data_IF_802385735928
#
_entry.id   IF_802385735928
#
_cell.length_a   1.000
_cell.length_b   1.000
_cell.length_c   1.000
_cell.angle_alpha   90.00
_cell.angle_beta   90.00
_cell.angle_gamma   90.00
#
_symmetry.space_group_name_H-M   'P 1'
#
loop_
_entity.id
_entity.type
_entity.pdbx_description
1 polymer ?
#
# COMPACT_ATOMS: atom_id res chain seq x y z
N UNK A 1 -4.60 2.17 -12.28
CA UNK A 1 -4.11 0.80 -11.95
C UNK A 1 -2.91 0.40 -12.90
N UNK A 2 -2.04 -0.29 -12.40
CA UNK A 2 -0.90 -0.65 -12.91
C UNK A 2 -0.87 -1.77 -14.03
N UNK A 3 0.05 -2.01 -15.13
CA UNK A 3 -0.17 -2.84 -16.28
C UNK A 3 1.52 -3.42 -16.32
N UNK A 4 1.67 -4.24 -17.07
CA UNK A 4 3.15 -4.80 -17.61
C UNK A 4 2.93 -5.45 -19.25
N UNK A 5 3.76 -5.14 -19.99
CA UNK A 5 3.60 -5.94 -20.90
C UNK A 5 4.45 -7.63 -20.75
N UNK A 6 3.63 -8.35 -21.49
CA UNK A 6 3.82 -10.09 -21.32
C UNK A 6 5.60 -10.25 -21.84
N UNK A 7 6.08 -9.88 -22.69
CA UNK A 7 7.63 -9.54 -23.24
C UNK A 7 8.18 -8.20 -23.01
N UNK A 8 9.41 -8.52 -23.58
CA UNK A 8 10.68 -7.50 -24.17
C UNK A 8 10.56 -6.91 -24.43
N UNK A 9 9.59 -6.97 -25.48
CA UNK A 9 9.67 -6.78 -27.18
C UNK A 9 9.30 -5.41 -27.39
N UNK A 10 9.14 -4.07 -26.70
CA UNK A 10 9.10 -2.93 -26.69
C UNK A 10 10.32 -2.07 -27.24
N UNK A 11 10.24 -2.07 -28.68
CA UNK A 11 11.41 -1.64 -29.57
C UNK A 11 11.23 -0.04 -28.83
N UNK A 12 10.55 0.67 -28.83
CA UNK A 12 10.83 2.21 -28.42
C UNK A 12 9.66 2.63 -27.52
N UNK A 13 10.45 3.76 -26.38
CA UNK A 13 9.36 4.49 -26.11
C UNK A 13 8.64 5.15 -26.15
N UNK A 14 8.28 5.67 -27.68
CA UNK A 14 7.40 6.46 -28.49
C UNK A 14 6.54 5.53 -29.25
N UNK A 15 6.35 3.74 -28.77
CA UNK A 15 5.68 2.61 -29.39
C UNK A 15 5.01 2.74 -27.83
N UNK A 16 4.75 3.33 -26.79
CA UNK A 16 3.96 2.96 -25.86
C UNK A 16 2.90 3.58 -25.52
N UNK A 17 1.89 2.51 -25.31
CA UNK A 17 0.72 3.86 -24.93
C UNK A 17 0.30 5.02 -24.18
N UNK A 18 -0.43 6.03 -24.72
CA UNK A 18 -0.23 7.56 -23.96
C UNK A 18 -1.68 7.69 -23.78
N UNK A 19 -2.56 7.09 -23.75
CA UNK A 19 -3.91 6.79 -23.27
C UNK A 19 -4.56 5.22 -23.19
N UNK A 20 -5.68 5.60 -22.73
CA UNK A 20 -6.81 4.24 -22.13
C UNK A 20 -7.17 3.50 -23.62
N UNK A 21 -7.16 4.59 -24.87
CA UNK A 21 -7.47 3.47 -25.87
C UNK A 21 -7.07 2.90 -26.35
N UNK A 22 -5.48 3.26 -26.66
CA UNK A 22 -4.07 2.60 -26.91
C UNK A 22 -3.70 1.36 -25.60
N UNK A 23 -3.87 1.66 -24.54
CA UNK A 23 -3.43 0.36 -23.61
C UNK A 23 -4.70 -0.61 -23.75
N UNK A 24 -5.89 -0.62 -23.98
CA UNK A 24 -6.76 -1.31 -24.13
C UNK A 24 -6.65 -2.29 -25.63
N UNK A 25 -5.96 -1.47 -26.63
CA UNK A 25 -5.48 -2.64 -27.97
C UNK A 25 -4.53 -3.21 -27.84
N UNK A 26 -3.42 -2.77 -26.46
CA UNK A 26 -2.54 -3.65 -26.11
C UNK A 26 -3.16 -4.63 -25.13
N UNK A 27 -3.95 -4.78 -24.22
CA UNK A 27 -4.57 -5.33 -23.66
C UNK A 27 -5.51 -6.82 -24.33
N UNK A 28 -6.43 -6.38 -25.17
CA UNK A 28 -6.76 -6.48 -26.51
C UNK A 28 -5.81 -8.06 -27.33
N UNK A 29 -4.61 -7.18 -27.71
CA UNK A 29 -3.62 -7.81 -28.27
C UNK A 29 -2.56 -9.11 -27.56
N UNK A 30 -3.33 -9.20 -25.88
CA UNK A 30 -2.31 -9.93 -24.93
C UNK A 30 -0.86 -9.52 -24.86
N UNK A 31 -0.90 -8.36 -25.17
CA UNK A 31 1.03 -7.95 -24.94
C UNK A 31 0.42 -7.15 -23.70
N UNK A 32 -0.18 -6.56 -23.20
CA UNK A 32 0.31 -6.64 -21.80
C UNK A 32 -0.84 -6.83 -21.18
N UNK A 33 -0.67 -6.89 -19.99
CA UNK A 33 -1.63 -8.10 -18.49
C UNK A 33 -1.46 -6.83 -17.17
N UNK A 34 -2.31 -7.06 -16.20
CA UNK A 34 -1.94 -6.20 -15.47
C UNK A 34 -0.92 -6.56 -14.60
N UNK A 35 -0.37 -5.73 -14.09
CA UNK A 35 0.91 -5.84 -13.32
C UNK A 35 1.69 -6.86 -12.11
N UNK A 36 2.19 -7.88 -12.15
CA UNK A 36 1.87 -9.00 -11.67
C UNK A 36 0.93 -9.71 -11.38
N UNK A 37 -0.06 -9.97 -12.59
CA UNK A 37 -1.13 -10.65 -12.48
C UNK A 37 -0.88 -12.38 -13.31
N UNK A 38 0.47 -12.54 -13.51
CA UNK A 38 0.67 -14.47 -13.60
C UNK A 38 0.87 -15.19 -12.39
N UNK A 39 1.57 -16.29 -13.10
CA UNK A 39 0.88 -17.55 -12.22
C UNK A 39 2.59 -17.78 -10.68
N UNK A 40 3.52 -17.16 -11.33
CA UNK A 40 4.28 -16.95 -10.51
C UNK A 40 5.08 -15.70 -9.93
N UNK A 41 3.79 -14.87 -10.33
CA UNK A 41 4.24 -13.24 -9.84
C UNK A 41 2.97 -12.86 -8.63
N UNK A 42 3.60 -12.02 -7.21
CA UNK A 42 2.52 -11.41 -6.47
C UNK A 42 1.65 -11.08 -6.60
N UNK A 43 0.55 -11.17 -7.09
CA UNK A 43 -0.72 -10.85 -7.52
C UNK A 43 -1.47 -9.48 -6.21
N UNK A 44 -1.22 -10.55 -4.98
CA UNK A 44 -1.86 -10.00 -3.90
C UNK A 44 -1.29 -8.61 -3.54
N UNK A 45 -0.24 -8.10 -3.97
CA UNK A 45 0.25 -6.65 -3.58
C UNK A 45 -0.56 -6.08 -4.64
N UNK A 46 -1.02 -6.41 -5.81
CA UNK A 46 -2.71 -5.59 -6.56
C UNK A 46 -4.14 -5.50 -6.59
N UNK A 47 -4.14 -6.98 -5.70
CA UNK A 47 -5.66 -7.43 -5.85
C UNK A 47 -6.55 -6.46 -5.09
N UNK A 48 -5.80 -5.35 -4.50
CA UNK A 48 -7.15 -4.27 -4.14
C UNK A 48 -7.74 -3.29 -5.50
N UNK A 49 -6.80 -3.30 -6.10
CA UNK A 49 -7.00 -2.90 -7.81
C UNK A 49 -8.24 -3.98 -8.22
N UNK A 50 -9.57 -3.39 -8.50
CA UNK A 50 -10.56 -3.85 -9.66
C UNK A 50 -10.36 -3.49 -11.33
N UNK A 51 -9.89 -4.52 -11.61
CA UNK A 51 -8.98 -4.09 -12.74
C UNK A 51 -10.41 -4.16 -13.86
N UNK A 52 -11.46 -5.50 -13.55
CA UNK A 52 -12.46 -5.22 -13.94
C UNK A 52 -13.48 -4.21 -14.34
N UNK A 53 -13.37 -3.53 -13.22
CA UNK A 53 -14.19 -2.06 -13.00
C UNK A 53 -13.50 -1.48 -13.49
N UNK A 54 -12.09 -1.23 -13.74
CA UNK A 54 -11.56 0.11 -14.29
C UNK A 54 -11.99 -0.03 -15.97
N UNK A 55 -11.33 -1.42 -16.40
CA UNK A 55 -11.99 -1.46 -18.04
C UNK A 55 -13.25 -0.94 -18.67
N UNK A 56 -14.07 -0.96 -17.46
CA UNK A 56 -15.61 -0.26 -18.11
C UNK A 56 -15.93 0.87 -17.31
N UNK A 57 -15.43 1.54 -16.51
CA UNK A 57 -15.83 2.67 -15.98
C UNK A 57 -15.62 3.85 -16.88
N UNK A 58 -16.23 5.00 -16.37
CA UNK A 58 -16.06 6.18 -16.97
C UNK A 58 -15.99 7.12 -15.66
N UNK A 59 -15.63 7.06 -14.68
CA UNK A 59 -15.48 8.24 -14.28
C UNK A 59 -14.58 7.42 -13.12
N UNK A 60 -13.36 8.21 -12.32
CA UNK A 60 -12.80 7.79 -11.30
C UNK A 60 -13.78 7.30 -9.89
N UNK A 61 -13.00 6.21 -8.97
CA UNK A 61 -13.82 5.75 -7.99
C UNK A 61 -13.26 5.29 -6.91
N UNK A 62 -13.72 5.17 -5.69
CA UNK A 62 -13.34 4.88 -4.72
C UNK A 62 -12.38 3.79 -4.25
N UNK A 63 -11.63 3.04 -3.99
CA UNK A 63 -10.88 2.07 -3.78
C UNK A 63 -10.95 1.09 -2.59
N UNK A 64 -11.22 0.40 -2.40
CA UNK A 64 -11.14 -0.61 -0.74
C UNK A 64 -9.40 -0.91 -0.18
N UNK A 65 -8.74 -0.21 -0.22
CA UNK A 65 -7.72 -0.99 0.62
C UNK A 65 -7.53 -1.99 1.46
N UNK A 66 -7.06 -2.65 1.20
CA UNK A 66 -6.44 -4.01 2.10
C UNK A 66 -5.33 -4.55 1.92
N UNK A 67 -4.49 -5.04 3.05
CA UNK A 67 -3.22 -5.40 2.91
C UNK A 67 -2.70 -6.07 2.49
N UNK A 68 -2.09 -6.67 1.60
CA UNK A 68 -0.25 -5.92 1.82
C UNK A 68 -0.70 -4.81 0.10
N UNK A 69 -1.82 -4.84 0.17
CA UNK A 69 -1.77 -3.89 -1.24
C UNK A 69 -0.62 -2.65 -1.35
N UNK A 70 -0.13 -2.85 -2.83
CA UNK A 70 1.11 -2.02 -2.60
C UNK A 70 1.04 -1.01 -4.26
N UNK A 71 -0.46 -0.34 -4.96
CA UNK A 71 -0.35 -0.16 -5.94
C UNK A 71 0.76 1.10 -5.84
N UNK A 72 0.97 2.01 -7.15
CA UNK A 72 1.67 3.41 -7.44
C UNK A 72 0.34 4.11 -7.11
N UNK A 73 0.92 5.19 -6.29
CA UNK A 73 0.31 6.18 -5.59
C UNK A 73 0.40 7.68 -5.97
N UNK A 74 -0.15 8.32 -6.15
CA UNK A 74 0.36 9.68 -6.16
C UNK A 74 -0.31 11.18 -5.39
N UNK A 75 0.02 11.78 -4.64
CA UNK A 75 -0.88 12.73 -3.45
C UNK A 75 0.44 14.02 -2.74
N UNK A 76 -0.38 14.64 -2.52
CA UNK A 76 0.41 15.75 -1.99
C UNK A 76 1.45 15.59 -0.74
N UNK A 77 2.50 15.83 -0.86
CA UNK A 77 3.94 15.28 -0.13
C UNK A 77 4.56 16.50 1.16
N UNK A 78 3.49 17.54 1.14
CA UNK A 78 3.57 18.12 2.38
C UNK A 78 2.63 17.49 3.38
N UNK A 79 1.47 16.20 2.64
CA UNK A 79 0.45 15.69 3.97
C UNK A 79 0.77 14.47 4.20
N UNK A 80 1.87 13.32 3.30
CA UNK A 80 2.24 12.52 3.66
C UNK A 80 3.00 11.78 4.45
N UNK A 81 2.71 11.05 5.02
CA UNK A 81 3.53 10.20 6.52
C UNK A 81 5.26 10.10 5.94
N UNK A 82 6.19 10.15 6.84
CA UNK A 82 7.22 9.93 5.97
C UNK A 82 7.09 8.06 5.76
N UNK A 83 7.92 6.92 5.13
CA UNK A 83 8.26 6.03 4.98
C UNK A 83 8.78 5.20 5.98
N UNK A 84 8.88 4.52 7.10
CA UNK A 84 9.33 3.70 8.11
C UNK A 84 10.84 3.58 7.75
N UNK A 85 11.59 3.96 8.42
CA UNK A 85 13.38 3.97 7.87
C UNK A 85 14.05 2.40 8.38
N UNK A 86 13.15 2.02 9.25
CA UNK A 86 13.27 0.84 9.71
C UNK A 86 13.47 -0.66 8.64
N UNK A 87 12.43 -0.52 7.54
CA UNK A 87 12.61 -1.28 6.47
C UNK A 87 13.64 -0.80 5.87
N UNK A 88 14.56 -1.11 6.12
CA UNK A 88 15.92 -1.03 5.03
C UNK A 88 16.46 -2.34 4.38
N UNK A 89 15.69 -3.76 4.37
CA UNK A 89 15.77 -5.12 3.58
C UNK A 89 14.55 -4.54 2.58
N UNK A 90 14.96 -5.46 1.65
CA UNK A 90 13.96 -5.59 0.51
C UNK A 90 13.01 -5.99 0.95
N UNK A 91 11.45 -5.14 0.74
CA UNK A 91 10.11 -5.89 1.49
C UNK A 91 9.75 -5.25 1.94
N UNK A 92 8.50 -5.21 1.81
CA UNK A 92 6.86 -4.23 2.93
C UNK A 92 7.46 -2.48 2.91
N UNK A 93 8.34 -2.30 2.29
CA UNK A 93 8.71 -0.46 2.54
C UNK A 93 7.44 -0.05 2.17
N UNK A 94 7.00 -0.11 0.35
CA UNK A 94 6.02 0.27 -0.13
C UNK A 94 4.64 -0.09 0.78
N UNK A 95 4.30 -1.14 0.72
CA UNK A 95 2.85 -1.92 1.61
C UNK A 95 2.84 -1.09 3.14
N UNK A 96 4.01 -0.68 3.67
CA UNK A 96 3.63 -0.28 5.39
C UNK A 96 3.44 1.17 4.98
N UNK A 97 3.93 1.44 4.18
CA UNK A 97 3.67 3.48 3.62
C UNK A 97 1.93 3.30 3.53
N UNK A 98 1.64 2.76 2.59
CA UNK A 98 0.18 2.39 2.39
C UNK A 98 -0.70 2.40 3.30
N UNK A 99 -0.37 1.04 4.51
CA UNK A 99 -1.14 1.05 5.59
C UNK A 99 -0.98 1.72 6.45
N UNK A 100 -0.27 2.54 6.52
CA UNK A 100 0.22 4.19 7.53
C UNK A 100 -1.19 4.88 6.37
N UNK A 101 -0.89 5.43 5.73
CA UNK A 101 -2.42 6.12 4.67
C UNK A 101 -3.66 5.11 4.97
N UNK A 102 -3.64 4.36 5.20
CA UNK A 102 -4.84 3.34 4.98
C UNK A 102 -5.89 3.85 6.90
N UNK A 103 -4.76 3.76 7.54
CA UNK A 103 -4.62 3.84 8.93
C UNK A 103 -5.41 5.60 9.61
N UNK A 104 -4.44 6.28 8.72
CA UNK A 104 -4.80 7.45 8.92
C UNK A 104 -5.91 7.83 8.20
N UNK A 105 -6.85 7.28 7.84
CA UNK A 105 -8.19 7.44 7.46
C UNK A 105 -7.90 8.35 5.44
N UNK A 106 -7.03 8.11 4.93
CA UNK A 106 -6.80 8.68 3.50
C UNK A 106 -7.53 7.86 2.51
N UNK A 107 -8.56 8.42 1.93
CA UNK A 107 -9.17 8.01 0.68
C UNK A 107 -8.31 7.26 -0.23
N UNK A 108 -8.43 6.31 -1.14
CA UNK A 108 -7.63 6.12 -2.26
C UNK A 108 -8.88 6.10 -3.49
N UNK A 109 -7.89 7.00 -4.74
CA UNK A 109 -8.85 7.00 -5.65
C UNK A 109 -8.38 6.39 -6.63
N UNK A 110 -8.85 5.16 -7.86
CA UNK A 110 -8.53 5.16 -9.11
C UNK A 110 -8.97 5.95 -10.07
N UNK A 111 -7.90 6.75 -10.83
CA UNK A 111 -8.23 7.73 -11.80
C UNK A 111 -8.96 6.88 -12.77
N UNK A 112 -9.82 7.01 -13.79
CA UNK A 112 -10.54 6.64 -14.96
C UNK A 112 -9.39 6.16 -16.12
N UNK A 113 -8.91 7.82 -16.56
CA UNK A 113 -7.76 7.98 -17.52
C UNK A 113 -6.50 8.00 -17.42
N UNK A 114 -5.90 7.21 -16.25
CA UNK A 114 -4.69 6.93 -15.75
C UNK A 114 -4.30 5.77 -15.28
N UNK A 115 -2.99 5.12 -15.97
CA UNK A 115 -2.53 4.00 -15.83
C UNK A 115 -1.03 4.14 -15.76
N UNK A 116 -0.40 3.59 -15.23
CA UNK A 116 0.97 2.64 -15.39
C UNK A 116 1.45 1.94 -16.09
N UNK A 117 2.38 2.05 -16.51
CA UNK A 117 2.73 0.95 -17.84
C UNK A 117 4.25 0.30 -17.17
N UNK A 118 4.75 -1.31 -17.28
CA UNK A 118 5.75 -1.52 -16.31
C UNK A 118 6.61 -2.12 -17.56
N UNK A 119 7.76 -1.73 -18.20
CA UNK A 119 8.47 -2.52 -19.31
C UNK A 119 9.27 -3.28 -18.31
N UNK A 120 8.97 -4.63 -18.25
CA UNK A 120 9.73 -5.61 -17.98
C UNK A 120 11.02 -5.22 -18.60
N UNK A 121 11.96 -5.44 -17.21
CA UNK A 121 13.59 -5.02 -17.49
C UNK A 121 13.67 -5.99 -16.67
N UNK A 122 15.67 -6.41 -16.65
CA UNK A 122 16.13 -6.86 -15.38
C UNK A 122 16.38 -6.50 -14.52
N UNK A 123 16.66 -7.32 -13.51
CA UNK A 123 16.31 -6.75 -12.08
C UNK A 123 17.56 -5.92 -11.81
N UNK A 124 17.88 -4.63 -10.68
CA UNK A 124 19.06 -4.50 -10.10
C UNK A 124 20.08 -5.25 -9.51
N UNK A 125 21.24 -5.51 -9.52
CA UNK A 125 21.91 -5.61 -8.94
C UNK A 125 21.38 -6.10 -7.11
N UNK A 126 21.40 -5.02 -6.81
CA UNK A 126 20.43 -4.79 -5.36
C UNK A 126 19.33 -5.58 -5.09
N UNK A 127 18.39 -6.18 -6.14
CA UNK A 127 17.32 -6.86 -5.64
C UNK A 127 17.37 -8.19 -5.99
N UNK A 128 18.76 -8.53 -5.25
CA UNK A 128 19.17 -10.12 -5.55
C UNK A 128 18.46 -10.55 -4.33
N UNK A 129 17.27 -11.56 -4.62
CA UNK A 129 16.21 -12.25 -3.75
C UNK A 129 17.32 -13.04 -2.51
N UNK A 130 18.44 -13.13 -2.64
CA UNK A 130 19.02 -13.44 -1.63
C UNK A 130 19.40 -13.03 0.14
N UNK A 131 19.20 -11.74 -0.56
CA UNK A 131 19.67 -11.27 0.81
C UNK A 131 18.11 -10.53 1.30
N UNK A 132 17.49 -10.61 0.97
CA UNK A 132 15.41 -10.79 0.90
C UNK A 132 15.45 -12.15 1.98
N UNK A 133 15.70 -12.88 0.85
CA UNK A 133 15.65 -14.28 1.56
C UNK A 133 16.49 -14.61 2.96
N UNK A 134 17.32 -14.03 3.32
CA UNK A 134 18.36 -14.08 4.20
C UNK A 134 17.78 -13.44 5.69
N UNK A 135 17.00 -11.61 5.44
CA UNK A 135 16.25 -11.06 6.22
C UNK A 135 15.12 -11.08 5.88
N UNK A 136 14.16 -12.24 5.50
CA UNK A 136 12.98 -12.03 5.49
C UNK A 136 11.98 -12.41 6.73
N UNK A 137 12.85 -13.25 7.95
CA UNK A 137 12.13 -13.39 9.32
C UNK A 137 12.27 -12.06 9.96
N UNK A 138 13.12 -11.26 9.41
CA UNK A 138 13.69 -9.87 10.28
C UNK A 138 12.85 -8.51 9.67
N UNK A 139 11.99 -8.71 8.27
CA UNK A 139 11.09 -8.04 7.66
C UNK A 139 9.38 -8.27 8.32
N UNK A 140 9.38 -9.50 8.32
CA UNK A 140 8.10 -10.15 9.02
C UNK A 140 7.94 -9.52 10.26
N UNK A 141 8.50 -10.00 11.16
CA UNK A 141 8.60 -9.47 12.42
C UNK A 141 8.44 -7.84 12.36
N UNK A 142 9.22 -7.08 11.80
CA UNK A 142 9.58 -5.64 11.99
C UNK A 142 7.52 -4.86 11.10
N UNK A 143 7.08 -5.93 10.40
CA UNK A 143 5.91 -5.75 9.38
C UNK A 143 4.47 -5.89 10.47
N UNK A 144 4.81 -6.79 11.63
CA UNK A 144 3.74 -7.08 12.71
C UNK A 144 3.75 -6.11 13.74
N UNK A 145 5.07 -5.47 14.08
CA UNK A 145 5.42 -4.85 14.95
C UNK A 145 5.19 -3.23 14.53
N UNK A 146 5.18 -2.83 13.01
CA UNK A 146 4.73 -1.91 12.34
C UNK A 146 3.05 -1.81 12.30
N UNK A 147 2.48 -2.58 12.21
CA UNK A 147 0.90 -3.07 11.97
C UNK A 147 0.42 -2.58 13.56
N UNK A 148 0.82 -3.37 14.55
CA UNK A 148 0.40 -2.97 15.67
C UNK A 148 0.81 -1.47 16.11
N UNK A 149 1.89 -0.83 15.79
CA UNK A 149 2.32 0.48 16.54
C UNK A 149 1.41 1.12 15.75
N UNK A 150 1.43 1.47 14.31
CA UNK A 150 0.52 2.36 13.79
C UNK A 150 -1.31 2.49 13.98
N UNK A 151 -1.48 1.01 13.85
CA UNK A 151 -3.16 0.98 13.81
C UNK A 151 -3.29 1.17 15.94
N UNK A 152 -2.28 1.04 16.49
CA UNK A 152 -2.64 1.66 17.81
C UNK A 152 -2.65 2.66 17.67
N UNK A 153 -1.70 3.74 17.36
CA UNK A 153 -1.56 5.30 17.38
C UNK A 153 -2.79 6.36 16.51
N UNK A 154 -3.25 5.25 15.76
CA UNK A 154 -4.23 5.75 14.95
C UNK A 154 -5.76 5.03 15.50
N UNK A 155 -5.42 4.50 16.41
CA UNK A 155 -6.81 4.19 17.04
C UNK A 155 -7.82 2.82 16.26
N UNK A 156 -6.82 1.70 15.71
CA UNK A 156 -7.34 0.83 14.74
C UNK A 156 -7.07 0.00 15.59
N UNK A 157 -7.51 -1.69 15.89
CA UNK A 157 -7.14 -2.69 16.29
C UNK A 157 -6.30 -3.18 14.70
N UNK A 158 -5.40 -3.27 14.97
CA UNK A 158 -4.70 -3.76 13.40
C UNK A 158 -5.13 -5.49 13.27
N UNK A 159 -5.40 -6.27 14.34
CA UNK A 159 -5.62 -7.63 13.68
C UNK A 159 -7.47 -7.54 13.08
N UNK A 160 -8.11 -6.74 13.31
CA UNK A 160 -9.54 -6.82 12.94
C UNK A 160 -9.82 -5.42 11.94
N UNK A 161 -8.77 -4.66 11.62
CA UNK A 161 -9.29 -3.33 10.76
C UNK A 161 -9.92 -2.14 11.66
N UNK A 162 -10.90 -3.11 12.93
CA UNK A 162 -11.75 -2.07 13.26
C UNK A 162 -11.06 -1.01 14.40
N UNK A 163 -12.02 0.24 14.52
CA UNK A 163 -11.64 1.27 15.25
C UNK A 163 -12.06 0.80 16.98
N UNK A 164 -11.08 1.73 17.63
CA UNK A 164 -11.38 1.21 18.79
C UNK A 164 -12.28 2.11 19.12
N UNK A 165 -13.42 1.35 20.27
CA UNK A 165 -14.48 2.26 20.79
C UNK A 165 -14.07 3.38 21.69
N UNK A 166 -14.54 4.31 22.19
CA UNK A 166 -14.54 5.59 23.09
C UNK A 166 -14.53 4.73 24.45
N UNK A 167 -13.05 4.73 25.43
CA UNK A 167 -13.11 4.26 26.22
C UNK A 167 -12.16 3.12 26.39
N UNK A 168 -11.91 2.46 25.27
CA UNK A 168 -10.61 1.49 25.61
C UNK A 168 -9.73 2.19 25.97
N UNK A 169 -8.55 1.07 26.46
CA UNK A 169 -7.19 1.86 27.34
C UNK A 169 -6.09 0.81 27.13
N UNK A 170 -5.07 1.78 27.73
CA UNK A 170 -3.73 0.78 27.64
C UNK A 170 -3.09 1.58 28.71
N UNK A 171 -1.84 0.68 29.85
CA UNK A 171 -1.26 1.11 31.15
C UNK A 171 -0.26 1.53 30.13
N UNK A 172 0.47 2.34 30.39
CA UNK A 172 1.96 2.95 30.25
C UNK A 172 2.22 3.88 31.60
N UNK A 173 3.15 3.38 32.06
CA UNK A 173 3.99 4.28 33.05
C UNK A 173 3.28 4.27 34.21
N UNK A 174 2.06 3.52 34.57
CA UNK A 174 1.52 3.35 35.51
C UNK A 174 0.23 4.32 35.32
N UNK A 175 0.21 4.85 34.18
CA UNK A 175 -0.84 5.75 33.69
C UNK A 175 -1.93 5.39 32.86
N UNK A 176 -2.84 5.70 32.87
CA UNK A 176 -4.04 4.49 31.82
C UNK A 176 -4.35 5.85 31.14
N UNK A 177 -4.04 5.34 29.98
CA UNK A 177 -4.17 6.06 28.59
C UNK A 177 -5.39 5.84 27.34
N UNK A 178 -5.91 6.57 27.26
CA UNK A 178 -7.44 6.02 26.49
C UNK A 178 -7.76 6.47 25.67
N UNK A 179 -7.99 6.40 24.64
CA UNK A 179 -8.97 6.53 23.23
C UNK A 179 -10.66 6.65 23.44
N UNK A 180 -10.41 8.69 22.91
CA UNK A 180 -11.47 9.17 23.76
C UNK A 180 -12.69 9.44 21.99
N UNK A 181 -12.01 8.75 21.52
CA UNK A 181 -13.17 8.42 19.97
C UNK A 181 -12.27 9.27 18.86
N UNK A 182 -11.34 10.15 19.21
CA UNK A 182 -10.54 10.44 18.45
C UNK A 182 -9.00 10.52 18.00
N UNK A 183 -8.35 10.54 19.54
CA UNK A 183 -6.80 10.57 19.94
C UNK A 183 -6.89 9.93 21.57
N UNK A 184 -5.49 9.41 21.83
CA UNK A 184 -4.82 8.63 22.47
C UNK A 184 -4.96 9.84 23.78
N UNK A 185 -5.24 9.75 25.15
CA UNK A 185 -5.07 11.00 26.04
C UNK A 185 -5.01 10.13 27.37
N UNK A 186 -4.12 10.76 28.02
CA UNK A 186 -4.05 10.52 29.85
C UNK A 186 -5.41 10.66 30.66
N UNK A 187 -5.65 9.50 30.81
CA UNK A 187 -7.12 9.60 31.63
C UNK A 187 -7.35 10.65 32.51
N UNK A 188 -6.51 11.03 33.04
CA UNK A 188 -6.49 12.12 34.61
C UNK A 188 -6.48 13.51 34.03
N UNK A 189 -5.49 13.75 33.39
CA UNK A 189 -5.41 15.30 32.88
C UNK A 189 -6.15 15.60 31.34
N UNK A 190 -6.40 14.43 30.53
CA UNK A 190 -6.75 14.62 29.15
C UNK A 190 -5.99 15.23 28.34
N UNK A 191 -4.99 14.88 28.56
CA UNK A 191 -3.91 15.55 27.51
C UNK A 191 -3.77 14.77 26.27
N UNK A 192 -2.95 14.75 25.35
CA UNK A 192 -2.77 13.71 24.36
C UNK A 192 -1.84 13.10 24.68
N UNK A 193 -1.57 11.59 24.73
CA UNK A 193 -0.48 11.07 25.19
C UNK A 193 -0.11 9.98 24.39
N UNK A 194 1.24 9.37 23.90
CA UNK A 194 1.63 8.19 23.55
C UNK A 194 0.75 7.10 24.09
N UNK A 195 0.14 6.04 23.37
CA UNK A 195 -0.38 4.87 23.64
C UNK A 195 0.52 3.87 24.10
N UNK A 196 1.86 4.19 23.30
CA UNK A 196 2.67 2.75 23.13
C UNK A 196 3.49 2.62 24.17
#
# INVERSE_FOLDING_TARGET
>A
PAFQFVDQTVMSVDALPVDRAELMREIEGKRVKPILSGENEFWEAFRCLDYDKWYETHSSYDATYKWPCEPYIVGNTANMPPYDERFVHYGNDKAQHLLNLFYKQYTFVVLEDHFLLHLPHKLAEWADQRLRNEHIGEVLTLTEQFKFESGTEAGVNWHTGVRFSPGTYRVKDGKMIVWNGKEWVDKSSGVPSDPL
#
